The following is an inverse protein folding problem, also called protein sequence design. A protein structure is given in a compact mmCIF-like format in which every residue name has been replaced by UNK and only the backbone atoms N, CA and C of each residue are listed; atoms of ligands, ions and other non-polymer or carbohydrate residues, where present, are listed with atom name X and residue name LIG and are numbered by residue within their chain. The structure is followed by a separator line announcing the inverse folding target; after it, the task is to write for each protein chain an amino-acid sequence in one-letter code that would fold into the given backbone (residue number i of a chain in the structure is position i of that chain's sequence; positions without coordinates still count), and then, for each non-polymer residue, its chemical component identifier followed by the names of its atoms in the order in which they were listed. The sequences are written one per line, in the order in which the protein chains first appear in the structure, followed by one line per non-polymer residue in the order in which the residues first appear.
data_IF_922837532978
#
_entry.id   IF_922837532978
#
_cell.length_a   1.000
_cell.length_b   1.000
_cell.length_c   1.000
_cell.angle_alpha   90.00
_cell.angle_beta   90.00
_cell.angle_gamma   90.00
#
_symmetry.space_group_name_H-M   'P 1'
#
loop_
_entity.id
_entity.type
_entity.pdbx_description
1 polymer ?
#
# COMPACT_ATOMS: atom_id res chain seq x y z
N UNK A 1 -33.85 19.75 9.91
CA UNK A 1 -34.18 18.45 10.30
C UNK A 1 -34.03 17.72 8.47
N UNK A 2 -33.13 17.45 7.87
CA UNK A 2 -33.36 16.77 6.43
C UNK A 2 -34.21 15.44 6.40
N UNK A 3 -35.43 15.65 5.56
CA UNK A 3 -35.90 14.55 5.46
C UNK A 3 -35.53 13.34 4.58
N UNK A 4 -34.97 12.64 4.93
CA UNK A 4 -34.27 11.39 4.09
C UNK A 4 -35.74 10.61 3.88
N UNK A 5 -36.02 10.81 2.44
CA UNK A 5 -37.27 10.08 1.90
C UNK A 5 -36.44 8.64 1.24
N UNK A 6 -37.01 7.21 1.29
CA UNK A 6 -36.89 6.31 0.60
C UNK A 6 -38.00 5.92 -0.54
N UNK A 7 -37.16 6.33 -1.66
CA UNK A 7 -38.47 6.01 -2.84
C UNK A 7 -38.29 4.84 -3.30
N UNK A 8 -39.53 3.93 -3.44
CA UNK A 8 -40.13 2.75 -3.16
C UNK A 8 -40.77 2.70 -4.90
N UNK A 9 -40.71 3.95 -5.38
CA UNK A 9 -41.41 3.92 -7.16
C UNK A 9 -41.11 4.90 -7.88
N UNK A 10 -40.51 4.67 -8.83
CA UNK A 10 -39.61 5.05 -10.02
C UNK A 10 -40.64 6.32 -10.51
N UNK A 11 -42.19 6.13 -10.48
CA UNK A 11 -43.25 6.80 -10.96
C UNK A 11 -43.62 8.41 -10.05
N UNK A 12 -43.07 8.61 -8.78
CA UNK A 12 -43.63 9.61 -7.86
C UNK A 12 -42.97 10.69 -8.40
N UNK A 13 -43.68 11.80 -8.81
CA UNK A 13 -43.39 12.86 -9.02
C UNK A 13 -42.51 13.77 -7.94
N UNK A 14 -41.24 13.71 -8.02
CA UNK A 14 -40.67 14.44 -7.37
C UNK A 14 -39.24 15.26 -7.87
N UNK A 15 -39.60 16.58 -7.05
CA UNK A 15 -38.78 16.99 -7.79
C UNK A 15 -37.08 17.12 -7.61
N UNK A 16 -36.20 16.45 -7.94
CA UNK A 16 -34.69 16.38 -8.04
C UNK A 16 -33.69 17.63 -8.65
N UNK A 17 -33.44 18.61 -7.77
CA UNK A 17 -33.08 19.75 -8.50
C UNK A 17 -31.65 19.68 -8.56
N UNK A 18 -31.03 18.67 -7.32
CA UNK A 18 -29.23 18.38 -6.91
C UNK A 18 -29.50 16.79 -6.60
N UNK A 19 -28.55 16.21 -7.41
CA UNK A 19 -28.23 15.00 -7.07
C UNK A 19 -26.48 14.76 -6.25
N UNK A 20 -27.19 14.25 -5.18
CA UNK A 20 -25.76 14.22 -4.22
C UNK A 20 -25.37 12.54 -3.85
N UNK A 21 -24.38 12.42 -4.74
CA UNK A 21 -23.87 10.91 -4.68
C UNK A 21 -22.27 10.83 -3.67
N UNK A 22 -22.98 10.10 -2.47
CA UNK A 22 -21.69 10.08 -1.39
C UNK A 22 -20.92 8.90 -1.69
N UNK A 23 -19.60 8.95 -2.79
CA UNK A 23 -18.86 8.30 -2.66
C UNK A 23 -17.69 7.91 -1.57
N UNK A 24 -17.80 7.54 -0.82
CA UNK A 24 -16.14 7.28 0.36
C UNK A 24 -15.48 7.15 -0.22
N UNK A 25 -14.36 8.07 0.03
CA UNK A 25 -13.06 8.46 -0.63
C UNK A 25 -12.40 6.91 -0.67
N UNK A 26 -11.45 7.00 -2.08
CA UNK A 26 -11.07 5.78 -2.50
C UNK A 26 -9.69 5.78 -3.17
N UNK A 27 -9.09 7.22 -2.26
CA UNK A 27 -7.83 7.68 -3.07
C UNK A 27 -6.55 6.64 -2.29
N UNK A 28 -5.99 6.45 -2.97
CA UNK A 28 -4.40 5.31 -2.94
C UNK A 28 -3.72 5.82 -3.01
N UNK A 29 -2.34 6.13 -2.68
CA UNK A 29 -1.21 6.46 -2.89
C UNK A 29 0.00 5.58 -2.83
N UNK A 30 0.01 3.96 -2.63
CA UNK A 30 0.56 3.18 -2.86
C UNK A 30 0.85 2.57 -4.42
N UNK A 31 -1.25 2.58 -4.09
CA UNK A 31 -1.17 1.53 -5.66
C UNK A 31 -0.95 2.48 -7.06
N UNK A 32 -0.93 4.07 -6.72
CA UNK A 32 -0.59 5.13 -7.27
C UNK A 32 1.16 5.29 -8.25
N UNK A 33 1.47 5.22 -6.84
CA UNK A 33 3.28 5.74 -6.67
C UNK A 33 3.98 4.57 -7.99
N UNK A 34 3.57 3.67 -7.58
CA UNK A 34 4.62 2.57 -8.56
C UNK A 34 5.55 1.69 -7.83
N UNK A 35 5.28 2.14 -6.49
CA UNK A 35 6.30 1.48 -5.19
C UNK A 35 6.55 0.06 -5.77
N UNK A 36 5.27 -1.02 -5.54
CA UNK A 36 5.12 -2.13 -5.66
C UNK A 36 4.79 -2.66 -7.03
N UNK A 37 5.79 -3.22 -7.64
CA UNK A 37 5.78 -4.24 -8.74
C UNK A 37 4.65 -4.91 -8.73
N UNK A 38 4.23 -5.66 -10.02
CA UNK A 38 3.37 -6.54 -9.82
C UNK A 38 3.68 -7.96 -10.60
N UNK A 39 3.72 -8.93 -9.93
CA UNK A 39 4.03 -9.96 -10.92
C UNK A 39 2.48 -11.25 -10.27
N UNK A 40 2.90 -11.84 -11.61
CA UNK A 40 1.46 -12.98 -11.62
C UNK A 40 1.93 -14.22 -11.96
N UNK A 41 1.10 -14.83 -10.59
CA UNK A 41 1.83 -15.99 -10.52
C UNK A 41 0.78 -17.25 -11.17
N UNK A 42 0.94 -18.39 -11.29
CA UNK A 42 0.05 -19.80 -11.90
C UNK A 42 -0.23 -20.63 -11.22
N UNK A 43 0.16 -20.41 -9.63
CA UNK A 43 0.44 -21.12 -8.32
C UNK A 43 -0.14 -20.18 -7.16
N UNK A 44 -0.90 -20.82 -5.91
CA UNK A 44 -1.46 -20.12 -4.61
C UNK A 44 0.09 -19.87 -3.70
N UNK A 45 1.20 -19.84 -4.15
CA UNK A 45 2.26 -20.20 -3.27
C UNK A 45 3.40 -18.98 -3.71
N UNK A 46 4.14 -18.10 -3.09
CA UNK A 46 5.26 -17.64 -3.62
C UNK A 46 6.33 -18.01 -3.48
N UNK A 47 6.89 -18.80 -4.40
CA UNK A 47 8.56 -19.57 -3.54
C UNK A 47 9.37 -18.28 -3.92
N UNK A 48 10.71 -18.44 -3.45
CA UNK A 48 11.73 -17.88 -3.49
C UNK A 48 13.08 -18.64 -2.54
N UNK A 49 13.84 -18.19 -3.80
CA UNK A 49 15.52 -18.92 -2.81
C UNK A 49 15.91 -17.85 -2.29
N UNK A 50 16.34 -17.35 -1.59
CA UNK A 50 17.57 -16.50 -1.13
C UNK A 50 18.86 -17.24 -0.56
N UNK A 51 19.69 -16.15 -1.72
CA UNK A 51 21.04 -16.54 -1.60
C UNK A 51 21.65 -15.74 -0.91
N UNK A 52 22.57 -15.58 0.14
CA UNK A 52 23.28 -15.08 0.87
C UNK A 52 24.86 -15.39 0.32
N UNK A 53 25.33 -14.13 -0.37
CA UNK A 53 26.70 -14.02 -0.62
C UNK A 53 27.41 -13.22 0.40
N UNK A 54 28.94 -13.89 0.74
CA UNK A 54 29.48 -13.32 2.04
C UNK A 54 30.71 -12.93 1.20
N UNK A 55 30.95 -11.63 0.71
CA UNK A 55 32.17 -10.72 0.45
C UNK A 55 33.29 -11.09 1.67
N UNK A 56 34.23 -11.59 1.58
CA UNK A 56 35.73 -11.27 2.30
C UNK A 56 37.01 -11.15 1.94
N UNK A 57 37.76 -10.26 2.69
CA UNK A 57 38.95 -9.55 2.34
C UNK A 57 40.06 -11.23 2.09
N UNK A 58 40.39 -11.27 1.05
CA UNK A 58 41.64 -12.26 1.23
C UNK A 58 42.85 -11.59 1.88
N UNK A 59 42.82 -12.38 2.82
CA UNK A 59 44.44 -12.42 4.09
C UNK A 59 45.47 -12.70 3.16
N UNK A 60 46.51 -11.67 3.11
CA UNK A 60 47.64 -12.53 2.54
C UNK A 60 48.43 -13.37 3.24
N UNK A 61 49.07 -14.23 2.69
CA UNK A 61 49.63 -15.58 3.29
C UNK A 61 51.27 -15.50 2.55
N UNK A 62 52.09 -16.21 3.44
CA UNK A 62 53.24 -16.88 3.14
C UNK A 62 53.27 -17.60 1.81
N UNK A 63 53.96 -16.97 1.01
CA UNK A 63 54.35 -18.41 -0.63
C UNK A 63 54.47 -19.40 -0.24
N UNK A 64 53.62 -19.98 -0.46
CA UNK A 64 53.86 -21.91 -0.20
C UNK A 64 52.56 -22.50 0.78
N UNK A 65 51.89 -21.42 1.32
CA UNK A 65 50.97 -21.69 2.04
C UNK A 65 49.59 -22.30 1.48
N UNK A 66 48.57 -22.79 2.12
CA UNK A 66 47.42 -23.53 1.18
C UNK A 66 46.91 -22.25 1.15
N UNK A 67 46.03 -22.34 -0.17
CA UNK A 67 45.04 -21.36 -0.83
C UNK A 67 43.95 -21.37 0.76
N UNK A 68 43.43 -20.26 1.10
CA UNK A 68 42.35 -20.17 1.83
C UNK A 68 40.98 -20.70 0.69
N UNK A 69 40.04 -21.54 1.28
CA UNK A 69 39.04 -21.97 0.56
C UNK A 69 37.87 -20.70 1.09
N UNK A 70 37.19 -20.73 -0.09
CA UNK A 70 35.74 -19.66 -0.33
C UNK A 70 34.87 -20.39 1.05
N UNK A 71 34.19 -19.24 1.72
CA UNK A 71 33.18 -20.51 2.48
C UNK A 71 32.03 -20.64 0.99
N UNK A 72 31.40 -21.57 1.53
CA UNK A 72 30.30 -22.18 0.46
C UNK A 72 29.07 -21.12 0.94
N UNK A 73 28.29 -20.96 -0.09
CA UNK A 73 27.30 -20.13 0.20
C UNK A 73 25.61 -21.08 0.77
N UNK A 74 25.30 -20.32 1.30
CA UNK A 74 23.66 -20.57 2.16
C UNK A 74 22.64 -20.17 1.40
N UNK A 75 21.90 -21.39 1.05
CA UNK A 75 21.07 -21.47 -0.09
C UNK A 75 19.62 -21.29 0.99
N UNK A 76 18.66 -20.69 0.67
CA UNK A 76 17.49 -21.26 1.85
C UNK A 76 16.29 -20.94 0.60
N UNK A 77 15.61 -21.58 0.91
CA UNK A 77 14.20 -21.80 0.22
C UNK A 77 13.09 -21.47 0.99
N UNK A 78 11.84 -20.17 0.85
CA UNK A 78 11.10 -19.48 1.76
C UNK A 78 9.91 -19.61 0.55
N UNK A 79 8.47 -20.11 1.15
CA UNK A 79 7.14 -20.31 0.96
C UNK A 79 6.23 -19.74 1.39
N UNK A 80 5.27 -19.18 0.30
CA UNK A 80 4.37 -18.07 1.78
C UNK A 80 3.21 -18.19 0.53
N UNK A 81 1.52 -18.12 1.28
CA UNK A 81 0.86 -18.65 0.02
C UNK A 81 -0.02 -17.17 -0.25
N UNK A 82 -0.45 -17.28 -0.79
CA UNK A 82 -1.21 -16.12 -1.76
C UNK A 82 -2.32 -15.80 -1.03
N UNK A 83 -2.97 -14.41 -0.29
CA UNK A 83 -3.76 -14.31 1.11
C UNK A 83 -4.72 -14.53 -0.41
N UNK A 84 -6.18 -15.01 -0.11
CA UNK A 84 -7.60 -15.05 -0.87
C UNK A 84 -8.71 -14.20 -0.05
N UNK A 85 -9.27 -13.00 -1.20
CA UNK A 85 -10.07 -12.23 -0.99
C UNK A 85 -11.50 -12.46 -1.83
N UNK A 86 -12.52 -13.63 -1.28
CA UNK A 86 -13.49 -13.40 -2.34
C UNK A 86 -14.46 -12.63 -1.74
N UNK A 87 -15.57 -11.88 -2.44
CA UNK A 87 -16.31 -10.79 -2.40
C UNK A 87 -17.66 -11.50 -3.14
N UNK A 88 -18.83 -11.29 -2.25
CA UNK A 88 -20.28 -12.08 -3.26
C UNK A 88 -20.94 -10.10 -3.00
N UNK A 89 -21.81 -10.13 -3.76
CA UNK A 89 -23.13 -9.08 -4.19
C UNK A 89 -24.07 -9.67 -5.06
N UNK A 90 -25.04 -9.20 -4.77
CA UNK A 90 -26.21 -9.69 -5.32
C UNK A 90 -27.04 -8.63 -6.36
N UNK A 91 -27.78 -8.68 -7.06
CA UNK A 91 -28.50 -7.64 -7.80
C UNK A 91 -29.89 -8.67 -7.53
N UNK A 92 -31.18 -7.79 -6.60
CA UNK A 92 -32.53 -8.88 -6.62
C UNK A 92 -33.49 -8.21 -7.14
N UNK A 93 -34.65 -8.21 -7.77
CA UNK A 93 -35.72 -7.50 -7.94
C UNK A 93 -36.23 -6.41 -7.68
N UNK A 94 -36.01 -6.59 -6.47
CA UNK A 94 -36.38 -5.60 -5.68
C UNK A 94 -35.41 -3.71 -5.66
N UNK A 95 -34.34 -4.07 -6.18
CA UNK A 95 -33.16 -2.87 -6.62
C UNK A 95 -33.73 -2.34 -7.80
N UNK A 96 -34.35 -2.97 -9.06
CA UNK A 96 -34.56 -2.58 -10.04
C UNK A 96 -36.11 -2.12 -10.39
N UNK A 97 -37.61 -2.98 -9.50
CA UNK A 97 -38.85 -2.94 -9.46
C UNK A 97 -39.31 -1.66 -8.75
N UNK A 98 -39.92 -0.88 -9.63
CA UNK A 98 -40.10 0.19 -9.53
C UNK A 98 -39.79 1.24 -9.01
N UNK A 99 -38.08 1.30 -9.45
CA UNK A 99 -36.93 2.26 -9.14
C UNK A 99 -36.45 3.29 -10.31
N UNK A 100 -35.84 4.26 -10.63
CA UNK A 100 -36.02 5.53 -11.58
C UNK A 100 -34.24 4.85 -11.17
N UNK A 101 -34.00 5.59 -13.08
CA UNK A 101 -32.20 5.25 -12.60
C UNK A 101 -31.78 6.76 -12.10
N UNK A 102 -30.72 6.39 -11.25
CA UNK A 102 -29.78 7.64 -10.48
C UNK A 102 -29.91 8.66 -11.81
N UNK A 103 -29.85 10.29 -11.34
CA UNK A 103 -29.45 10.89 -12.12
C UNK A 103 -30.88 11.28 -13.61
N UNK A 104 -31.59 10.28 -13.46
CA UNK A 104 -32.60 11.04 -14.58
C UNK A 104 -33.75 11.00 -13.89
N UNK A 105 -34.76 11.99 -14.36
CA UNK A 105 -36.10 12.38 -13.86
C UNK A 105 -37.07 10.95 -14.74
N UNK A 106 -36.85 10.73 -15.61
CA UNK A 106 -37.50 10.15 -16.64
C UNK A 106 -37.61 8.42 -17.02
N UNK A 107 -36.24 8.23 -16.48
CA UNK A 107 -35.76 6.76 -17.01
C UNK A 107 -35.91 5.64 -15.86
N UNK A 108 -36.42 4.28 -16.07
CA UNK A 108 -36.20 3.45 -15.22
C UNK A 108 -34.80 3.02 -14.92
N UNK A 109 -34.87 2.54 -13.79
CA UNK A 109 -33.60 1.76 -13.48
C UNK A 109 -33.14 0.39 -14.16
N UNK A 110 -32.13 -0.19 -14.95
CA UNK A 110 -31.96 -0.79 -15.42
C UNK A 110 -30.92 -1.75 -14.84
N UNK A 111 -31.18 -3.48 -15.69
CA UNK A 111 -30.21 -4.19 -14.74
C UNK A 111 -28.93 -4.25 -14.88
N UNK A 112 -28.40 -3.94 -16.09
CA UNK A 112 -27.21 -3.57 -16.79
C UNK A 112 -26.35 -2.18 -15.77
N UNK A 113 -27.04 -1.47 -15.30
CA UNK A 113 -26.50 -0.22 -14.65
C UNK A 113 -26.48 -0.15 -13.20
N UNK A 114 -27.40 -1.06 -12.29
CA UNK A 114 -27.28 -2.08 -11.24
C UNK A 114 -26.05 -2.87 -11.01
N UNK A 115 -26.02 -3.61 -11.73
CA UNK A 115 -24.70 -4.30 -12.35
C UNK A 115 -23.05 -3.46 -12.33
N UNK A 116 -23.05 -2.98 -13.51
CA UNK A 116 -22.00 -2.26 -13.44
C UNK A 116 -21.29 -1.33 -12.08
N UNK A 117 -22.81 -0.34 -11.50
CA UNK A 117 -22.29 0.39 -9.94
C UNK A 117 -21.83 -0.55 -8.97
N UNK A 118 -22.44 -1.74 -8.90
CA UNK A 118 -21.75 -3.20 -8.24
C UNK A 118 -20.68 -3.64 -8.30
N UNK A 119 -20.47 -3.55 -9.42
CA UNK A 119 -19.06 -4.25 -9.87
C UNK A 119 -17.89 -3.27 -9.65
N UNK A 120 -18.21 -2.02 -9.81
CA UNK A 120 -17.16 -0.93 -9.87
C UNK A 120 -16.78 -0.64 -7.99
N UNK A 121 -18.19 -0.65 -7.24
CA UNK A 121 -17.80 -0.96 -5.89
C UNK A 121 -16.77 -2.05 -5.50
N UNK A 122 -17.43 -2.88 -5.93
CA UNK A 122 -16.45 -4.08 -5.61
C UNK A 122 -15.06 -4.10 -6.03
N UNK A 123 -14.69 -3.27 -7.19
CA UNK A 123 -13.22 -3.09 -7.90
C UNK A 123 -12.63 -1.70 -6.63
N UNK A 124 -13.58 -0.98 -6.06
CA UNK A 124 -12.65 0.05 -6.11
C UNK A 124 -12.27 -0.51 -3.82
N UNK A 125 -12.99 -1.47 -3.89
CA UNK A 125 -12.61 -2.39 -2.29
C UNK A 125 -11.88 -3.11 -2.65
N UNK A 126 -11.32 -3.64 -3.64
CA UNK A 126 -10.22 -4.66 -3.96
C UNK A 126 -9.42 -3.70 -3.61
N UNK A 127 -9.23 -2.13 -4.73
CA UNK A 127 -8.06 -1.10 -4.50
C UNK A 127 -7.79 -1.05 -3.32
N UNK A 128 -8.53 -0.63 -2.04
CA UNK A 128 -8.64 -0.19 -1.25
C UNK A 128 -7.93 -1.41 -0.07
N UNK A 129 -8.20 -2.63 -0.16
CA UNK A 129 -7.64 -3.66 0.41
C UNK A 129 -6.54 -3.96 0.12
N UNK A 130 -6.05 -3.83 -1.25
CA UNK A 130 -4.23 -3.84 -1.93
C UNK A 130 -3.43 -2.47 -1.19
N UNK A 131 -4.14 -1.23 -0.88
CA UNK A 131 -3.74 0.05 -0.51
C UNK A 131 -3.36 -0.42 0.65
N UNK A 132 -4.16 -0.43 1.89
CA UNK A 132 -3.92 -1.04 3.32
C UNK A 132 -3.34 -2.16 3.38
N UNK A 133 -2.95 -3.12 2.42
CA UNK A 133 -2.10 -4.09 2.47
C UNK A 133 -1.06 -4.55 2.46
N UNK A 134 -0.47 -3.40 1.46
CA UNK A 134 0.63 -2.65 0.82
C UNK A 134 1.46 -1.57 2.52
N UNK A 135 0.61 -0.82 2.46
CA UNK A 135 1.04 -0.16 3.89
C UNK A 135 1.07 -1.27 5.64
N UNK A 136 0.17 -2.08 5.13
CA UNK A 136 0.52 -3.05 6.48
C UNK A 136 1.87 -3.46 6.54
N UNK A 137 2.46 -3.94 5.46
CA UNK A 137 3.05 -4.59 4.88
C UNK A 137 4.56 -4.11 5.41
N UNK A 138 4.81 -2.72 4.58
CA UNK A 138 5.79 -1.77 5.13
C UNK A 138 5.84 -1.04 6.59
N UNK A 139 4.36 -1.14 7.52
CA UNK A 139 4.99 -1.07 8.54
C UNK A 139 4.99 -1.90 9.38
N UNK A 140 4.76 -3.43 9.38
CA UNK A 140 4.54 -4.23 10.45
C UNK A 140 5.87 -4.88 9.51
N UNK A 141 5.93 -5.23 8.32
CA UNK A 141 6.11 -6.68 7.92
C UNK A 141 5.46 -7.68 7.66
N UNK A 142 3.78 -7.60 8.26
CA UNK A 142 3.14 -8.63 8.16
C UNK A 142 2.78 -9.20 6.95
N UNK A 143 2.53 -10.21 6.19
CA UNK A 143 1.93 -11.39 5.43
C UNK A 143 0.73 -11.68 6.17
N UNK A 144 -0.30 -11.50 5.07
CA UNK A 144 -1.36 -12.26 5.30
C UNK A 144 -1.61 -13.47 4.73
N UNK A 145 -2.42 -14.30 5.82
CA UNK A 145 -3.04 -15.60 5.36
C UNK A 145 -4.35 -15.81 4.34
N UNK A 146 -4.63 -16.45 3.71
CA UNK A 146 -6.05 -16.60 2.91
C UNK A 146 -7.26 -16.88 3.89
N UNK A 147 -6.97 -17.52 5.01
CA UNK A 147 -8.17 -17.06 6.24
C UNK A 147 -7.92 -15.83 7.41
N UNK A 148 -7.66 -14.43 7.01
CA UNK A 148 -7.37 -13.70 7.86
C UNK A 148 -5.94 -13.36 8.62
N UNK A 149 -5.66 -14.74 8.94
CA UNK A 149 -4.34 -14.48 9.65
C UNK A 149 -3.24 -14.29 9.32
N UNK A 150 -2.15 -14.43 10.14
CA UNK A 150 -0.68 -13.35 9.75
C UNK A 150 0.05 -14.78 9.06
N UNK A 151 0.78 -15.14 7.88
CA UNK A 151 1.30 -16.18 7.24
C UNK A 151 2.49 -16.26 8.04
N UNK A 152 3.23 -14.78 7.79
CA UNK A 152 4.06 -14.75 8.46
C UNK A 152 4.65 -13.25 8.68
N UNK A 153 6.04 -12.80 9.53
CA UNK A 153 6.39 -11.46 9.38
C UNK A 153 7.88 -11.40 8.64
N UNK A 154 8.08 -10.72 7.80
CA UNK A 154 9.00 -10.32 7.10
C UNK A 154 10.35 -10.46 7.54
N UNK A 155 10.27 -8.92 8.76
CA UNK A 155 11.36 -9.06 9.42
C UNK A 155 12.38 -9.89 10.61
N UNK A 156 10.91 -10.77 11.28
CA UNK A 156 11.89 -12.39 12.20
C UNK A 156 12.10 -13.38 11.14
N UNK A 157 11.43 -13.68 10.04
CA UNK A 157 11.45 -15.00 9.01
C UNK A 157 12.79 -14.39 8.17
N UNK A 158 13.13 -13.42 7.80
CA UNK A 158 14.59 -13.06 7.63
C UNK A 158 15.85 -12.49 8.38
N UNK A 159 15.16 -12.64 9.43
CA UNK A 159 15.94 -12.69 11.19
C UNK A 159 16.26 -11.37 11.41
N UNK A 160 15.93 -10.34 10.69
CA UNK A 160 16.01 -8.86 10.67
C UNK A 160 15.05 -8.09 12.05
N UNK A 161 15.95 -7.19 12.93
CA UNK A 161 15.98 -6.20 13.29
C UNK A 161 15.11 -5.04 12.25
N UNK A 162 14.40 -4.49 12.68
CA UNK A 162 13.64 -3.03 11.89
C UNK A 162 14.51 -2.33 12.71
N UNK A 163 15.61 -1.61 11.85
CA UNK A 163 16.00 -0.39 11.95
C UNK A 163 14.77 0.86 12.47
N UNK A 164 14.97 1.36 13.51
CA UNK A 164 13.93 2.18 14.50
C UNK A 164 15.29 3.30 14.37
N UNK A 165 14.79 4.45 14.27
CA UNK A 165 15.50 5.50 14.39
C UNK A 165 14.17 6.67 15.38
N UNK A 166 14.48 7.75 16.72
CA UNK A 166 13.69 7.99 17.44
C UNK A 166 14.35 9.43 17.21
N UNK A 167 13.65 10.68 16.97
CA UNK A 167 13.54 11.84 15.95
C UNK A 167 13.57 12.95 17.11
N UNK A 168 12.57 12.37 18.35
CA UNK A 168 12.79 13.26 19.38
C UNK A 168 12.38 14.52 18.94
N UNK A 169 11.30 14.82 18.35
CA UNK A 169 10.65 16.14 17.58
C UNK A 169 10.14 17.10 18.66
N UNK A 170 9.77 16.89 19.96
CA UNK A 170 9.21 17.24 20.89
C UNK A 170 10.35 18.15 21.92
N UNK A 171 11.68 18.07 21.51
CA UNK A 171 13.20 18.43 22.20
C UNK A 171 13.66 19.46 20.37
N UNK A 172 13.14 20.83 20.96
CA UNK A 172 13.94 21.90 19.97
C UNK A 172 15.43 21.96 19.72
N UNK A 173 16.34 21.45 20.44
CA UNK A 173 17.85 21.38 20.19
C UNK A 173 18.37 20.11 19.56
N UNK A 174 16.97 19.14 18.89
CA UNK A 174 17.56 18.37 18.17
C UNK A 174 18.06 18.36 16.88
N UNK A 175 19.09 17.94 16.28
CA UNK A 175 19.70 17.46 15.24
C UNK A 175 18.76 16.49 14.25
N UNK A 176 17.66 17.42 13.39
CA UNK A 176 16.91 16.49 12.74
C UNK A 176 17.90 16.26 11.64
N UNK A 177 18.90 16.90 10.86
CA UNK A 177 19.46 16.35 9.57
C UNK A 177 20.36 15.31 10.40
N UNK A 178 20.89 15.30 11.52
CA UNK A 178 21.85 14.17 11.66
C UNK A 178 21.04 12.80 12.03
N UNK A 179 20.33 12.45 12.52
CA UNK A 179 18.79 11.66 12.30
C UNK A 179 18.36 11.61 11.22
N UNK A 180 18.53 12.41 9.90
CA UNK A 180 17.91 11.62 8.79
C UNK A 180 19.22 11.43 7.96
N UNK A 181 20.37 11.99 8.15
CA UNK A 181 21.63 11.32 7.88
C UNK A 181 21.62 9.85 8.36
N UNK A 182 21.48 9.26 9.93
CA UNK A 182 21.35 8.24 10.37
C UNK A 182 20.53 7.31 9.79
N UNK A 183 19.04 7.52 9.04
CA UNK A 183 18.71 6.78 8.41
C UNK A 183 18.97 6.31 6.87
N UNK A 184 19.47 7.29 6.12
CA UNK A 184 19.98 7.06 4.95
C UNK A 184 21.47 6.37 4.80
N UNK A 185 22.11 6.33 5.90
CA UNK A 185 23.42 5.59 6.31
C UNK A 185 22.77 4.03 6.33
N UNK A 186 21.63 4.08 7.34
CA UNK A 186 21.25 2.86 7.70
C UNK A 186 20.79 1.72 6.37
N UNK A 187 19.93 2.81 5.46
CA UNK A 187 19.91 2.10 4.05
C UNK A 187 20.90 1.74 3.35
N UNK A 188 22.39 2.49 3.20
CA UNK A 188 22.91 2.18 2.57
C UNK A 188 24.02 1.06 3.03
N UNK A 189 24.11 1.08 4.36
CA UNK A 189 25.07 0.06 4.61
C UNK A 189 24.21 -1.45 4.73
N UNK A 190 22.81 -1.62 4.32
CA UNK A 190 21.89 -2.53 4.18
C UNK A 190 21.61 -2.69 2.51
N UNK A 191 21.87 -1.69 1.90
CA UNK A 191 22.12 -1.63 0.69
C UNK A 191 23.40 -2.84 -0.42
N UNK A 192 23.50 -3.67 0.75
CA UNK A 192 25.02 -4.73 -0.27
C UNK A 192 24.66 -5.40 -0.80
N UNK A 193 23.41 -5.68 -1.30
CA UNK A 193 23.50 -6.32 -2.68
C UNK A 193 23.29 -5.94 -4.14
N UNK A 194 23.50 -4.83 -4.18
CA UNK A 194 23.90 -3.74 -5.75
C UNK A 194 22.77 -3.12 -5.89
N UNK A 195 21.85 -2.98 -4.99
CA UNK A 195 20.67 -1.94 -5.32
C UNK A 195 21.05 -0.77 -5.60
N UNK A 196 21.08 -0.04 -6.64
CA UNK A 196 20.96 1.75 -6.21
C UNK A 196 19.62 2.31 -5.62
N UNK A 197 20.00 2.64 -4.47
CA UNK A 197 18.48 3.66 -4.09
C UNK A 197 18.74 4.97 -4.74
N UNK A 198 17.27 5.73 -5.22
CA UNK A 198 17.93 7.06 -6.05
C UNK A 198 17.30 8.07 -5.37
N UNK A 199 16.35 7.54 -4.15
CA UNK A 199 15.86 8.31 -3.47
C UNK A 199 15.28 7.98 -2.15
N UNK A 200 14.91 8.55 -1.32
CA UNK A 200 13.73 8.16 -0.44
C UNK A 200 12.58 8.84 -0.01
N UNK A 201 11.51 8.23 0.46
CA UNK A 201 10.33 8.59 0.49
C UNK A 201 9.89 8.00 2.35
N UNK A 202 9.29 9.41 2.86
CA UNK A 202 9.36 9.19 4.53
C UNK A 202 7.54 8.98 4.08
N UNK A 203 7.16 8.25 4.26
CA UNK A 203 5.12 8.03 4.96
C UNK A 203 4.90 8.28 5.99
N UNK A 204 4.77 9.71 6.40
CA UNK A 204 4.55 9.94 8.18
C UNK A 204 3.10 10.17 8.76
N UNK A 205 2.44 9.74 9.46
CA UNK A 205 1.25 9.97 10.51
C UNK A 205 1.33 11.58 10.07
N UNK A 206 0.14 12.24 10.84
CA UNK A 206 -0.01 13.60 10.74
C UNK A 206 0.56 14.47 11.53
N UNK A 207 0.64 13.46 12.79
CA UNK A 207 1.17 14.03 14.25
C UNK A 207 2.21 14.12 14.28
N UNK A 208 3.33 13.33 13.60
CA UNK A 208 4.77 13.44 13.10
C UNK A 208 4.96 14.34 12.54
N UNK A 209 3.99 14.39 10.88
CA UNK A 209 4.52 15.28 10.01
C UNK A 209 4.13 16.72 10.55
N UNK A 210 3.49 17.06 11.24
CA UNK A 210 3.30 18.52 11.96
C UNK A 210 4.57 18.56 13.25
N UNK A 211 4.43 17.70 14.20
CA UNK A 211 5.92 17.93 14.72
C UNK A 211 7.10 18.60 14.02
N UNK A 212 7.54 18.01 12.99
CA UNK A 212 8.65 17.67 12.24
C UNK A 212 8.93 19.47 11.40
N UNK A 213 7.46 19.63 10.92
CA UNK A 213 7.54 20.88 10.16
C UNK A 213 7.47 22.37 11.38
N UNK A 214 6.96 21.84 12.55
CA UNK A 214 6.68 22.98 13.61
C UNK A 214 7.94 22.85 14.40
N UNK A 215 9.43 21.84 13.65
CA UNK A 215 10.72 21.82 14.79
C UNK A 215 11.44 22.87 14.39
N UNK A 216 11.98 23.68 15.93
CA UNK A 216 12.84 25.10 15.60
C UNK A 216 13.88 24.89 14.27
N UNK A 217 14.66 23.36 14.48
CA UNK A 217 15.89 23.80 13.70
C UNK A 217 14.98 23.57 12.11
N UNK A 218 14.48 22.72 11.92
CA UNK A 218 13.72 22.85 10.50
C UNK A 218 13.38 24.27 9.84
N UNK A 219 11.91 25.02 10.83
CA UNK A 219 11.92 26.61 10.52
C UNK A 219 12.82 27.23 10.33
N UNK A 220 13.87 27.34 10.90
CA UNK A 220 15.41 27.51 11.12
C UNK A 220 16.04 27.72 9.65
N UNK A 221 16.21 26.43 9.39
CA UNK A 221 16.92 26.25 8.10
C UNK A 221 15.74 26.45 6.61
N UNK A 222 14.82 26.90 6.82
CA UNK A 222 13.71 27.51 6.16
C UNK A 222 13.61 29.14 5.60
N UNK A 223 14.56 29.71 7.34
CA UNK A 223 14.39 30.90 6.58
C UNK A 223 15.12 31.62 5.69
N UNK A 224 16.04 30.56 5.51
CA UNK A 224 17.12 31.25 4.62
C UNK A 224 16.95 30.62 2.76
N UNK A 225 15.97 29.97 2.49
CA UNK A 225 15.65 29.74 1.80
C UNK A 225 14.77 31.00 0.34
N UNK A 226 15.51 31.05 -0.53
CA UNK A 226 15.00 31.76 -1.67
C UNK A 226 13.42 31.57 -1.72
N UNK A 227 12.21 32.61 -1.76
CA UNK A 227 11.13 32.45 -2.15
C UNK A 227 10.90 31.71 -3.18
N UNK A 228 12.01 31.45 -4.21
CA UNK A 228 11.31 31.13 -5.72
C UNK A 228 11.11 29.77 -5.87
N UNK A 229 12.40 28.91 -4.61
CA UNK A 229 12.38 27.53 -4.61
C UNK A 229 11.95 26.86 -3.29
N UNK A 230 10.99 28.03 -2.72
CA UNK A 230 10.57 27.34 -0.92
C UNK A 230 8.88 27.17 -0.43
N UNK A 231 8.47 27.01 -1.35
CA UNK A 231 7.39 26.31 -0.51
C UNK A 231 7.79 25.47 0.59
N UNK A 232 7.60 25.83 1.77
CA UNK A 232 7.88 24.50 2.63
C UNK A 232 7.32 23.57 2.63
N UNK A 233 6.13 24.18 2.60
CA UNK A 233 5.07 23.22 2.31
C UNK A 233 4.51 22.69 1.12
N UNK A 234 4.32 21.75 0.21
CA UNK A 234 3.69 21.86 -0.74
C UNK A 234 2.74 21.05 -0.79
N UNK A 235 1.12 21.11 -1.51
CA UNK A 235 0.02 20.46 -1.46
C UNK A 235 0.17 19.50 -2.44
N UNK A 236 0.44 18.78 -2.78
CA UNK A 236 0.27 18.03 -4.39
C UNK A 236 -1.19 16.80 -3.73
N UNK A 237 -2.14 16.93 -5.28
CA UNK A 237 -3.44 15.91 -5.28
C UNK A 237 -2.00 14.64 -5.78
N UNK A 238 -2.79 13.57 -4.77
CA UNK A 238 -1.91 12.07 -4.97
C UNK A 238 -2.57 11.83 -6.03
N UNK A 239 -2.03 11.02 -7.11
CA UNK A 239 -2.25 10.32 -8.28
C UNK A 239 -3.38 10.78 -8.80
N UNK A 240 -4.18 11.64 -10.09
CA UNK A 240 -5.76 11.81 -10.96
C UNK A 240 -6.88 11.93 -9.78
N UNK A 241 -6.73 11.40 -8.45
CA UNK A 241 -8.29 11.33 -8.16
C UNK A 241 -8.54 11.69 -6.38
N UNK A 242 -8.50 13.03 -6.12
CA UNK A 242 -8.95 13.03 -4.69
C UNK A 242 -8.68 13.34 -3.44
N UNK A 243 -7.00 13.52 -3.67
CA UNK A 243 -6.24 13.74 -2.19
C UNK A 243 -5.12 14.85 -2.28
N UNK A 244 -5.63 15.73 -1.32
CA UNK A 244 -4.58 16.92 -1.29
C UNK A 244 -4.06 16.31 0.03
N UNK A 245 -2.69 15.68 -0.48
CA UNK A 245 -1.58 15.26 0.59
C UNK A 245 -0.81 16.90 0.78
N UNK A 246 -0.03 16.97 2.22
CA UNK A 246 1.31 17.59 2.27
C UNK A 246 2.18 16.72 1.94
N UNK A 247 3.29 17.34 1.40
CA UNK A 247 4.32 17.08 0.86
C UNK A 247 5.91 18.41 1.58
N UNK A 248 6.51 17.66 1.79
CA UNK A 248 7.67 18.27 2.36
C UNK A 248 9.05 17.23 2.23
N UNK A 249 10.39 18.52 1.56
CA UNK A 249 11.48 18.01 1.05
C UNK A 249 12.56 18.33 2.47
N UNK A 250 13.13 17.67 2.65
CA UNK A 250 14.24 17.89 3.72
C UNK A 250 15.49 16.95 3.61
N UNK A 251 16.60 17.61 3.90
CA UNK A 251 17.89 17.18 3.89
C UNK A 251 18.07 15.47 3.25
N UNK A 252 17.36 15.54 1.85
CA UNK A 252 17.28 14.44 0.84
C UNK A 252 16.21 13.88 0.95
N UNK A 253 15.74 14.01 1.82
CA UNK A 253 14.62 12.88 2.37
C UNK A 253 13.25 13.69 1.68
N UNK A 254 12.05 12.71 1.03
CA UNK A 254 10.70 13.45 0.92
C UNK A 254 9.98 12.75 1.81
N UNK A 255 9.33 14.02 3.25
CA UNK A 255 8.32 13.24 3.50
C UNK A 255 7.20 13.69 3.21
N UNK A 256 5.79 12.67 3.43
CA UNK A 256 5.09 12.65 2.51
C UNK A 256 3.80 12.43 3.94
N UNK A 257 2.71 13.85 3.77
CA UNK A 257 1.67 12.92 5.19
C UNK A 257 0.41 12.12 4.61
N UNK A 258 0.51 10.94 5.11
CA UNK A 258 -0.10 9.97 4.90
C UNK A 258 -1.85 10.33 6.44
N UNK A 259 -2.94 11.10 5.66
CA UNK A 259 -3.59 11.33 6.88
C UNK A 259 -4.95 10.43 6.30
N UNK A 260 -5.18 9.96 5.27
CA UNK A 260 -5.93 8.79 4.89
C UNK A 260 -6.37 7.98 5.74
N UNK A 261 -7.86 7.72 6.44
CA UNK A 261 -7.87 6.13 7.08
C UNK A 261 -8.59 5.52 6.00
N UNK A 262 -8.59 4.43 5.56
CA UNK A 262 -9.16 3.87 4.78
C UNK A 262 -9.60 2.43 5.39
N UNK A 263 -11.16 2.23 5.44
CA UNK A 263 -12.26 1.54 6.16
C UNK A 263 -12.27 1.26 7.52
N UNK A 264 -12.13 2.54 7.56
CA UNK A 264 -11.84 2.79 9.43
C UNK A 264 -10.41 2.40 10.00
N UNK A 265 -9.11 2.15 9.03
CA UNK A 265 -8.07 1.93 9.27
C UNK A 265 -6.93 2.80 8.65
N UNK A 266 -6.37 3.63 10.09
CA UNK A 266 -5.09 4.49 9.62
C UNK A 266 -4.27 3.35 9.21
N UNK A 267 -3.80 4.00 7.84
CA UNK A 267 -2.33 3.48 7.11
C UNK A 267 -1.13 3.39 7.97
N UNK A 268 -1.01 4.65 8.40
CA UNK A 268 0.29 4.70 9.47
C UNK A 268 0.11 5.07 10.94
N UNK A 269 0.21 4.01 11.83
CA UNK A 269 0.53 4.62 13.11
C UNK A 269 0.73 5.87 13.60
N UNK A 270 -0.52 6.15 14.84
CA UNK A 270 0.14 7.74 15.45
C UNK A 270 1.52 7.94 15.46
N UNK A 271 2.26 8.81 15.38
CA UNK A 271 3.57 9.54 15.94
C UNK A 271 4.64 8.70 14.87
N UNK A 272 4.27 7.88 13.92
CA UNK A 272 4.94 7.27 13.90
C UNK A 272 5.22 7.85 12.00
N UNK A 273 7.01 7.30 11.32
CA UNK A 273 7.23 7.32 10.42
C UNK A 273 7.59 6.05 9.32
N UNK A 274 7.38 5.89 8.08
CA UNK A 274 7.97 4.62 7.53
C UNK A 274 9.07 5.36 6.52
N UNK A 275 10.20 4.78 5.95
CA UNK A 275 11.15 5.57 5.27
C UNK A 275 11.59 4.22 4.19
N UNK A 276 11.23 4.39 3.16
CA UNK A 276 11.26 3.57 2.35
C UNK A 276 11.98 4.05 0.74
N UNK A 277 12.65 3.51 0.49
CA UNK A 277 14.17 3.61 -0.58
C UNK A 277 13.01 3.66 -1.76
N UNK A 278 13.59 4.30 -2.92
CA UNK A 278 13.22 4.43 -4.17
C UNK A 278 14.29 4.32 -5.17
N UNK A 279 13.55 3.87 -6.28
CA UNK A 279 14.54 3.14 -7.68
C UNK A 279 15.23 1.78 -7.19
N UNK A 280 15.19 0.97 -6.10
CA UNK A 280 15.36 -0.30 -6.33
C UNK A 280 15.01 -1.18 -7.24
N UNK A 281 15.29 -2.20 -7.48
CA UNK A 281 14.81 -3.44 -8.69
C UNK A 281 14.21 -4.19 -7.47
N UNK A 282 12.85 -4.75 -7.89
CA UNK A 282 12.36 -5.72 -6.88
C UNK A 282 12.37 -6.07 -5.67
N UNK A 283 12.65 -5.03 -5.25
CA UNK A 283 12.11 -4.70 -3.25
C UNK A 283 11.24 -5.13 -2.91
N UNK A 284 10.26 -4.07 -3.86
CA UNK A 284 8.54 -4.27 -3.26
C UNK A 284 7.98 -5.00 -4.15
N UNK A 285 7.36 -6.15 -4.34
CA UNK A 285 6.51 -6.16 -4.55
C UNK A 285 5.22 -7.33 -4.52
N UNK A 286 4.04 -6.77 -5.03
CA UNK A 286 2.25 -7.49 -5.20
C UNK A 286 2.56 -8.70 -6.17
N UNK A 287 2.24 -10.16 -5.46
CA UNK A 287 2.36 -11.05 -5.98
C UNK A 287 0.87 -11.46 -5.89
N UNK A 288 0.39 -11.71 -7.13
CA UNK A 288 -1.29 -11.87 -7.64
C UNK A 288 -1.23 -13.64 -8.31
N UNK A 289 -2.13 -14.43 -7.27
CA UNK A 289 -2.73 -16.01 -7.57
C UNK A 289 -3.48 -16.08 -8.77
N UNK A 290 -3.67 -17.29 -8.80
CA UNK A 290 -4.91 -17.29 -10.27
C UNK A 290 -6.31 -17.21 -9.09
N UNK A 291 -7.51 -17.43 -9.77
CA UNK A 291 -8.64 -17.89 -9.39
C UNK A 291 -9.17 -18.89 -8.76
N UNK A 292 -9.60 -18.78 -7.30
CA UNK A 292 -10.17 -20.53 -6.93
C UNK A 292 -11.19 -21.05 -7.83
N UNK A 293 -11.11 -21.05 -8.85
CA UNK A 293 -11.67 -21.77 -10.36
C UNK A 293 -11.64 -22.79 -10.93
N UNK A 294 -12.23 -23.95 -11.87
CA UNK A 294 -11.61 -25.27 -12.22
C UNK A 294 -10.81 -23.96 -13.65
N UNK A 295 -11.34 -23.27 -14.30
CA UNK A 295 -11.30 -22.75 -15.43
C UNK A 295 -9.77 -22.06 -15.43
N UNK A 296 -9.32 -21.42 -14.20
CA UNK A 296 -7.88 -20.59 -13.45
C UNK A 296 -7.12 -21.47 -13.03
N UNK A 297 -7.47 -23.08 -12.84
CA UNK A 297 -5.84 -23.86 -12.59
C UNK A 297 -4.72 -23.83 -13.55
N UNK A 298 -3.91 -23.73 -13.14
CA UNK A 298 -2.37 -23.83 -13.84
C UNK A 298 -2.14 -22.24 -14.57
N UNK A 299 -3.58 -21.44 -14.57
CA UNK A 299 -3.48 -20.12 -15.42
C UNK A 299 -2.77 -19.10 -15.18
N UNK A 300 -2.11 -18.61 -15.76
CA UNK A 300 -1.51 -16.96 -15.12
C UNK A 300 -2.51 -15.49 -14.46
N UNK A 301 -2.28 -15.63 -13.29
CA UNK A 301 -2.76 -14.67 -12.36
C UNK A 301 -3.40 -13.00 -12.99
N UNK A 302 -4.10 -13.19 -12.74
CA UNK A 302 -4.83 -11.92 -13.25
C UNK A 302 -5.01 -10.76 -11.64
N UNK A 303 -4.83 -9.75 -12.29
CA UNK A 303 -5.43 -8.36 -10.76
C UNK A 303 -6.36 -8.78 -9.86
N UNK A 304 -7.36 -8.74 -10.58
CA UNK A 304 -8.84 -9.69 -9.94
C UNK A 304 -9.73 -10.30 -10.85
N UNK A 305 -10.81 -10.54 -10.40
CA UNK A 305 -11.44 -11.53 -11.29
C UNK A 305 -12.96 -11.15 -10.97
N UNK A 306 -14.58 -11.20 -11.38
CA UNK A 306 -15.78 -10.90 -11.51
C UNK A 306 -16.50 -11.67 -12.33
N UNK A 307 -17.20 -12.39 -12.15
CA UNK A 307 -18.39 -12.96 -12.81
C UNK A 307 -19.71 -12.41 -11.87
N UNK A 308 -20.60 -13.03 -13.34
CA UNK A 308 -21.87 -12.66 -13.16
C UNK A 308 -22.92 -13.57 -13.03
N UNK A 309 -23.74 -14.28 -12.47
CA UNK A 309 -24.79 -15.62 -12.17
C UNK A 309 -25.83 -15.40 -12.07
N UNK A 310 -27.07 -15.65 -12.87
CA UNK A 310 -28.29 -15.64 -12.80
C UNK A 310 -28.53 -17.00 -11.70
N UNK A 311 -29.15 -16.58 -10.77
CA UNK A 311 -29.73 -17.69 -9.98
C UNK A 311 -30.76 -18.56 -11.18
N UNK A 312 -30.75 -19.81 -10.36
CA UNK A 312 -31.25 -20.65 -11.12
C UNK A 312 -33.01 -20.79 -11.18
N UNK A 313 -33.35 -19.78 -9.43
CA UNK A 313 -35.16 -19.74 -9.62
C UNK A 313 -35.38 -18.55 -10.10
N UNK A 314 -34.20 -17.77 -10.90
CA UNK A 314 -34.59 -16.53 -11.28
C UNK A 314 -34.90 -15.72 -10.13
N UNK A 315 -34.50 -15.37 -9.20
CA UNK A 315 -34.50 -14.61 -8.04
C UNK A 315 -33.48 -13.44 -7.97
N UNK A 316 -32.63 -13.74 -8.47
CA UNK A 316 -31.60 -12.47 -8.69
C UNK A 316 -30.14 -12.95 -9.35
N UNK A 317 -29.16 -11.66 -9.31
CA UNK A 317 -28.08 -12.01 -10.32
C UNK A 317 -27.04 -11.94 -8.97
N UNK A 318 -26.00 -12.97 -9.09
CA UNK A 318 -24.74 -13.09 -7.68
C UNK A 318 -23.87 -12.83 -9.06
N UNK A 319 -23.22 -11.52 -8.07
CA UNK A 319 -22.10 -11.17 -8.43
C UNK A 319 -21.01 -11.74 -7.48
N UNK A 320 -20.01 -12.67 -8.14
CA UNK A 320 -19.01 -13.00 -7.56
C UNK A 320 -17.68 -12.05 -7.91
N UNK A 321 -16.89 -11.57 -6.49
CA UNK A 321 -15.68 -10.97 -7.12
C UNK A 321 -14.47 -11.77 -6.39
N UNK A 322 -13.05 -11.81 -6.94
CA UNK A 322 -12.24 -12.83 -6.46
C UNK A 322 -10.87 -11.70 -6.22
N UNK A 323 -10.07 -11.52 -5.53
CA UNK A 323 -8.70 -10.97 -5.88
C UNK A 323 -7.27 -11.68 -4.93
N UNK A 324 -6.70 -12.50 -5.09
CA UNK A 324 -5.67 -13.15 -4.88
C UNK A 324 -4.19 -12.52 -4.44
N UNK A 325 -3.73 -11.67 -3.76
CA UNK A 325 -2.89 -10.93 -3.55
C UNK A 325 -1.85 -11.55 -1.93
N UNK A 326 -0.27 -10.89 -2.52
CA UNK A 326 0.37 -11.10 -0.91
C UNK A 326 1.27 -10.09 -1.27
N UNK A 327 1.46 -8.91 -0.61
CA UNK A 327 2.63 -8.08 -0.82
C UNK A 327 3.78 -8.38 0.12
N UNK A 328 4.66 -8.29 -0.76
CA UNK A 328 6.26 -8.56 -0.27
C UNK A 328 7.60 -7.68 -0.01
N UNK A 329 8.20 -7.70 0.82
CA UNK A 329 9.15 -6.81 0.89
C UNK A 329 10.76 -7.88 0.76
N UNK A 330 11.19 -8.08 -0.38
CA UNK A 330 12.28 -8.82 -0.55
C UNK A 330 13.63 -8.41 0.52
N UNK A 331 13.44 -7.16 0.57
CA UNK A 331 14.82 -6.66 1.29
C UNK A 331 14.20 -5.53 2.67
N UNK A 332 13.66 -6.54 3.37
CA UNK A 332 13.16 -5.65 4.86
C UNK A 332 14.01 -4.79 5.40
N UNK A 333 15.07 -5.43 5.28
CA UNK A 333 16.43 -4.43 6.08
C UNK A 333 16.52 -2.65 5.62
N UNK A 334 16.17 -2.64 4.51
CA UNK A 334 15.92 -1.39 3.34
C UNK A 334 14.65 -0.60 4.13
N UNK A 335 13.73 -1.17 4.72
CA UNK A 335 12.69 -0.61 5.53
C UNK A 335 12.96 -0.11 7.09
N UNK A 336 13.25 1.43 7.10
CA UNK A 336 13.25 1.96 8.23
C UNK A 336 12.40 2.38 9.01
N UNK A 337 12.04 2.24 10.42
CA UNK A 337 10.57 3.16 11.24
C UNK A 337 11.21 4.07 11.62
N UNK A 338 10.74 5.16 11.85
CA UNK A 338 11.19 6.66 12.57
C UNK A 338 9.80 6.35 13.92
N UNK A 339 10.28 6.61 14.74
CA UNK A 339 9.48 7.37 15.81
C UNK A 339 9.65 9.21 16.75
N UNK A 340 8.80 8.90 17.19
CA UNK A 340 9.29 10.49 18.21
C UNK A 340 8.57 10.31 19.81
N UNK A 341 9.35 10.00 20.53
CA UNK A 341 9.40 9.64 22.04
C UNK A 341 8.70 10.91 22.67
N UNK A 342 8.60 11.95 22.57
CA UNK A 342 8.33 12.94 23.03
C UNK A 342 7.43 14.16 21.68
#
# INVERSE_FOLDING_TARGET
MAIIRSYTNAFEVVDFTQELQLIPNSWTMLNDSGLFSEEFLSTNTVTFEEYAQTLGLIGDQYRGAKPQANKDDNRKIRSYPVAHFPILDAVKPEDIQGKRAFGSNDMAETEAAVIARKMERIRRNMDITMEVGRFSTLTTGNLYAPNGTIAGNLFTDFGITQTSVDFVLGTATTDIVAKTESVIASMQDNANTGDVITGIIAYCSPEWFAKLISHAKVVEAYKYFSATEGQMIQRNRAGGNNGLYREFTYAGIRFVEVRTVLAGQRLIPAGEVVFVPTGTTDTFVSYFGPANRMDFVNTIAERGYMWTFRDPKGQGIDIDGEFNVTHMIRRPALVVRGTSSN
#
